data_IF_285539621773
#
_entry.id   IF_285539621773
#
_cell.length_a   1.000
_cell.length_b   1.000
_cell.length_c   1.000
_cell.angle_alpha   90.00
_cell.angle_beta   90.00
_cell.angle_gamma   90.00
#
_symmetry.space_group_name_H-M   'P 1'
#
loop_
_entity.id
_entity.type
_entity.pdbx_description
1 polymer ?
#
# COMPACT_ATOMS: atom_id res chain seq x y z
N UNK A 1 -2.02 -24.68 14.47
CA UNK A 1 -1.79 -25.52 13.41
C UNK A 1 -0.67 -25.33 12.76
N UNK A 2 -0.27 -26.93 12.22
CA UNK A 2 1.17 -27.03 11.07
C UNK A 2 0.76 -26.40 9.95
N UNK A 3 1.72 -25.15 9.25
CA UNK A 3 1.05 -24.61 7.70
C UNK A 3 1.62 -25.36 6.63
N UNK A 4 0.37 -25.60 6.14
CA UNK A 4 1.22 -26.71 5.08
C UNK A 4 1.70 -25.49 3.76
N UNK A 5 2.72 -26.15 3.11
CA UNK A 5 3.49 -25.43 1.92
C UNK A 5 2.76 -24.75 1.05
N UNK A 6 3.13 -23.78 0.67
CA UNK A 6 2.33 -23.26 -0.14
C UNK A 6 2.64 -23.30 -1.61
N UNK A 7 1.77 -23.63 -2.60
CA UNK A 7 1.60 -23.77 -4.07
C UNK A 7 1.65 -22.31 -4.85
N UNK A 8 3.32 -21.95 -4.84
CA UNK A 8 3.07 -20.86 -5.60
C UNK A 8 3.80 -20.87 -7.24
N UNK A 9 2.58 -20.76 -7.69
CA UNK A 9 2.82 -20.84 -9.29
C UNK A 9 4.01 -19.75 -9.61
N UNK A 10 4.09 -18.74 -9.44
CA UNK A 10 4.96 -18.16 -10.18
C UNK A 10 5.89 -17.15 -8.81
N UNK A 11 7.68 -17.86 -8.51
CA UNK A 11 7.96 -17.78 -7.32
C UNK A 11 8.44 -16.02 -7.28
N UNK A 12 8.46 -15.29 -8.25
CA UNK A 12 8.53 -13.91 -8.36
C UNK A 12 8.02 -12.94 -7.24
N UNK A 13 6.88 -13.82 -6.74
CA UNK A 13 6.15 -13.12 -5.87
C UNK A 13 6.96 -12.65 -4.73
N UNK A 14 7.97 -13.95 -4.72
CA UNK A 14 8.37 -13.56 -2.92
C UNK A 14 9.90 -12.76 -3.21
N UNK A 15 10.03 -12.10 -4.53
CA UNK A 15 10.47 -10.84 -4.41
C UNK A 15 9.92 -9.58 -4.18
N UNK A 16 8.46 -9.76 -3.72
CA UNK A 16 7.58 -8.46 -3.57
C UNK A 16 6.73 -8.88 -2.23
N UNK A 17 6.74 -10.07 -1.71
CA UNK A 17 6.54 -10.42 -0.47
C UNK A 17 7.21 -11.24 0.42
N UNK A 18 6.93 -11.23 1.88
CA UNK A 18 8.02 -11.89 2.57
C UNK A 18 7.58 -13.75 2.22
N UNK A 19 7.70 -14.82 2.71
CA UNK A 19 6.94 -16.39 2.44
C UNK A 19 5.84 -16.13 3.67
N UNK A 20 6.38 -15.50 5.15
CA UNK A 20 5.61 -15.78 6.24
C UNK A 20 4.64 -15.03 6.04
N UNK A 21 4.28 -14.07 5.39
CA UNK A 21 3.28 -12.71 4.98
C UNK A 21 2.29 -13.60 4.23
N UNK A 22 2.95 -14.16 3.29
CA UNK A 22 2.37 -14.73 1.59
C UNK A 22 1.67 -15.74 2.61
N UNK A 23 2.41 -16.61 4.01
CA UNK A 23 1.38 -17.69 3.90
C UNK A 23 0.14 -17.08 5.16
N UNK A 24 0.52 -16.13 5.39
CA UNK A 24 -0.49 -15.62 6.73
C UNK A 24 -1.61 -14.88 5.59
N UNK A 25 -1.64 -14.10 4.09
CA UNK A 25 -2.48 -14.09 3.42
C UNK A 25 -3.41 -15.24 2.87
N UNK A 26 -2.59 -16.36 2.85
CA UNK A 26 -3.10 -18.05 2.50
C UNK A 26 -4.02 -18.06 3.61
N UNK A 27 -3.82 -18.48 4.41
CA UNK A 27 -4.54 -18.53 5.89
C UNK A 27 -5.69 -17.52 5.97
N UNK A 28 -5.46 -16.18 5.40
CA UNK A 28 -6.64 -15.46 5.52
C UNK A 28 -7.87 -15.96 4.52
N UNK A 29 -6.93 -16.03 3.39
CA UNK A 29 -8.43 -16.67 2.16
C UNK A 29 -8.79 -18.05 2.86
N UNK A 30 -8.56 -18.51 3.20
CA UNK A 30 -9.02 -20.07 3.26
C UNK A 30 -10.00 -20.10 4.82
N UNK A 31 -9.52 -18.86 5.95
CA UNK A 31 -10.24 -18.67 6.97
C UNK A 31 -11.42 -18.25 6.83
N UNK A 32 -11.84 -17.03 5.48
CA UNK A 32 -12.94 -16.08 5.27
C UNK A 32 -13.71 -16.82 4.17
N UNK A 33 -12.88 -17.97 3.50
CA UNK A 33 -13.33 -18.33 2.25
C UNK A 33 -13.51 -17.23 1.44
N UNK A 34 -12.50 -16.78 0.73
CA UNK A 34 -12.52 -15.41 -0.02
C UNK A 34 -11.25 -15.50 -1.06
N UNK A 35 -10.96 -15.25 -2.21
CA UNK A 35 -9.90 -14.86 -3.02
C UNK A 35 -9.23 -13.51 -2.34
N UNK A 36 -8.03 -13.72 -2.20
CA UNK A 36 -7.21 -12.44 -2.09
C UNK A 36 -6.47 -11.47 -2.85
N UNK A 37 -6.89 -10.89 -3.65
CA UNK A 37 -6.16 -9.90 -4.65
C UNK A 37 -4.99 -8.76 -4.22
N UNK A 38 -3.30 -8.94 -4.30
CA UNK A 38 -2.77 -7.57 -3.65
C UNK A 38 -1.78 -7.26 -4.68
N UNK A 39 -1.53 -6.17 -4.85
CA UNK A 39 -0.95 -5.60 -5.99
C UNK A 39 0.58 -5.93 -5.56
N UNK A 40 1.93 -6.08 -6.46
CA UNK A 40 3.11 -5.98 -6.27
C UNK A 40 3.78 -5.19 -5.59
N UNK A 41 4.33 -5.19 -4.29
CA UNK A 41 4.93 -3.91 -3.30
C UNK A 41 6.64 -4.04 -4.39
N UNK A 42 6.57 -2.35 -3.64
CA UNK A 42 8.30 -2.16 -3.98
C UNK A 42 9.09 -3.08 -3.14
N UNK A 43 10.28 -4.01 -4.28
CA UNK A 43 10.81 -5.29 -3.53
C UNK A 43 11.94 -4.78 -2.23
N UNK A 44 12.23 -3.33 -2.41
CA UNK A 44 12.97 -2.76 -1.39
C UNK A 44 12.67 -2.27 -0.19
N UNK A 45 11.37 -2.10 -0.20
CA UNK A 45 10.54 -2.25 0.97
C UNK A 45 10.79 -3.16 2.39
N UNK A 46 10.58 -4.55 1.45
CA UNK A 46 10.27 -5.45 2.80
C UNK A 46 11.18 -5.01 3.34
N UNK A 47 12.50 -5.12 3.37
CA UNK A 47 14.04 -5.07 4.28
C UNK A 47 12.92 -4.17 5.57
N UNK A 48 12.33 -3.05 5.68
CA UNK A 48 12.05 -2.44 6.67
C UNK A 48 10.42 -2.91 7.32
N UNK A 49 9.78 -3.75 7.14
CA UNK A 49 8.67 -4.71 7.62
C UNK A 49 8.96 -4.81 9.19
N UNK A 50 8.18 -4.41 9.93
CA UNK A 50 8.70 -4.64 11.37
C UNK A 50 9.92 -4.33 12.23
N UNK A 51 10.24 -3.07 11.07
CA UNK A 51 11.75 -2.67 12.11
C UNK A 51 11.06 -1.17 12.83
N UNK A 52 11.70 -1.10 14.12
CA UNK A 52 11.14 0.10 15.00
C UNK A 52 11.91 1.34 14.05
N UNK A 53 11.07 2.37 13.98
CA UNK A 53 10.93 3.81 13.17
C UNK A 53 10.20 3.66 11.72
N UNK A 54 9.93 2.19 11.84
CA UNK A 54 9.62 2.48 10.03
C UNK A 54 8.39 2.11 10.21
N UNK A 55 7.00 2.05 10.09
CA UNK A 55 5.59 1.87 9.30
C UNK A 55 5.35 2.36 7.63
N UNK A 56 4.48 1.05 7.36
CA UNK A 56 3.93 0.98 6.15
C UNK A 56 2.92 2.20 5.73
N UNK A 57 3.00 2.42 4.75
CA UNK A 57 2.41 3.53 3.73
C UNK A 57 1.13 4.28 4.29
N UNK A 58 0.40 5.30 4.57
CA UNK A 58 -1.01 5.17 5.39
C UNK A 58 -2.12 5.58 4.01
N UNK A 59 -3.47 5.34 4.42
CA UNK A 59 -4.09 5.85 3.36
C UNK A 59 -4.67 7.38 2.71
N UNK A 60 -3.67 8.33 3.18
CA UNK A 60 -3.38 9.62 2.84
C UNK A 60 -2.20 10.42 2.78
N UNK A 61 -1.52 9.06 2.51
CA UNK A 61 -0.16 9.48 1.99
C UNK A 61 0.01 8.43 0.38
N UNK A 62 0.17 9.55 -0.80
CA UNK A 62 -0.27 8.81 -2.12
C UNK A 62 1.10 8.99 -2.87
N UNK A 63 2.21 9.70 -1.82
CA UNK A 63 3.02 10.00 -2.74
C UNK A 63 4.12 8.33 -3.06
N UNK A 64 5.51 8.30 -3.74
CA UNK A 64 5.86 7.27 -4.01
C UNK A 64 7.39 7.09 -3.33
N UNK A 65 7.37 5.66 -3.23
CA UNK A 65 8.36 5.02 -2.44
C UNK A 65 9.95 5.10 -3.78
N UNK A 66 11.08 5.50 -3.59
CA UNK A 66 12.18 5.35 -4.17
C UNK A 66 12.44 3.82 -4.46
N UNK A 67 12.98 3.71 -5.95
CA UNK A 67 13.29 2.05 -6.44
C UNK A 67 14.92 2.04 -5.73
N UNK A 68 15.72 3.06 -5.92
CA UNK A 68 17.42 3.02 -5.63
C UNK A 68 17.41 3.71 -4.62
N UNK A 69 18.56 3.67 -4.28
CA UNK A 69 18.98 4.53 -3.13
C UNK A 69 19.74 5.58 -4.14
N UNK A 70 20.49 6.89 -3.50
CA UNK A 70 20.37 7.86 -4.61
C UNK A 70 21.58 8.75 -4.12
N UNK A 71 22.37 9.33 -4.71
CA UNK A 71 23.60 10.39 -4.68
C UNK A 71 22.80 11.55 -5.01
N UNK A 72 22.97 12.46 -3.39
CA UNK A 72 22.74 13.61 -3.68
C UNK A 72 23.89 14.75 -3.61
N UNK A 73 24.50 15.42 -3.92
CA UNK A 73 25.89 16.27 -3.54
C UNK A 73 26.92 15.39 -3.33
N UNK A 74 27.22 14.53 -4.23
CA UNK A 74 28.16 13.56 -4.05
C UNK A 74 28.47 12.54 -2.57
N UNK A 75 27.18 12.48 -1.60
CA UNK A 75 26.85 11.23 -0.71
C UNK A 75 25.64 10.85 -0.93
N UNK A 76 26.22 9.73 -0.45
CA UNK A 76 25.22 8.49 -1.08
C UNK A 76 23.61 8.49 0.34
N UNK A 77 22.66 7.87 0.08
CA UNK A 77 21.36 8.53 1.07
C UNK A 77 20.78 6.84 0.87
N UNK A 78 20.58 6.17 1.89
CA UNK A 78 19.57 4.95 1.52
C UNK A 78 18.16 5.50 1.96
N UNK A 79 17.89 5.51 0.76
CA UNK A 79 16.30 6.00 0.00
C UNK A 79 15.56 4.52 -0.26
N UNK A 80 16.00 3.65 -1.10
CA UNK A 80 15.31 2.56 -1.60
C UNK A 80 14.40 2.06 -0.60
N UNK A 81 12.74 2.17 -1.30
CA UNK A 81 11.68 1.17 -0.44
C UNK A 81 11.26 2.05 0.72
N UNK A 82 11.72 3.71 1.00
CA UNK A 82 11.19 4.41 1.60
C UNK A 82 10.14 5.53 0.70
N UNK A 83 9.07 6.10 1.44
CA UNK A 83 8.72 7.42 0.59
C UNK A 83 9.86 8.64 0.64
N UNK A 84 9.45 8.69 -0.78
CA UNK A 84 10.68 10.46 -0.54
C UNK A 84 9.93 11.53 -1.41
N UNK A 85 10.96 12.59 -1.09
CA UNK A 85 10.42 14.35 -1.50
C UNK A 85 11.31 13.90 -3.10
N UNK A 86 10.24 13.34 -4.54
CA UNK A 86 11.32 13.70 -5.59
C UNK A 86 11.89 14.49 -6.12
N UNK A 87 11.51 15.97 -5.35
CA UNK A 87 12.50 16.99 -5.98
C UNK A 87 13.91 17.35 -5.28
N UNK A 88 14.17 16.45 -4.29
CA UNK A 88 15.23 16.28 -3.55
C UNK A 88 15.87 15.34 -3.99
N UNK A 89 15.68 14.11 -3.81
CA UNK A 89 16.12 12.73 -4.47
C UNK A 89 16.33 12.74 -5.85
N UNK A 90 15.22 13.19 -6.80
CA UNK A 90 15.75 13.77 -8.26
C UNK A 90 14.92 12.20 -8.88
N UNK A 91 15.26 11.80 -10.19
CA UNK A 91 14.74 10.82 -11.32
C UNK A 91 15.27 9.77 -10.88
N UNK A 92 17.04 9.80 -10.21
CA UNK A 92 17.57 8.62 -10.21
C UNK A 92 17.31 7.64 -9.34
N UNK A 93 16.11 7.95 -7.84
CA UNK A 93 15.49 7.43 -7.22
C UNK A 93 14.39 6.68 -7.89
N UNK A 94 14.35 6.40 -8.84
CA UNK A 94 13.10 5.87 -9.86
C UNK A 94 13.50 5.06 -10.89
N UNK A 95 12.96 3.69 -11.18
CA UNK A 95 12.90 2.89 -12.55
C UNK A 95 12.11 3.43 -13.50
N UNK A 96 12.16 3.20 -14.52
CA UNK A 96 11.45 3.78 -15.84
C UNK A 96 10.55 4.84 -16.09
N UNK A 97 11.08 6.07 -15.84
CA UNK A 97 9.81 7.21 -16.28
C UNK A 97 9.09 7.52 -14.84
N UNK A 98 9.31 6.73 -13.83
CA UNK A 98 8.24 6.59 -12.69
C UNK A 98 8.44 8.00 -11.82
N UNK A 99 9.61 8.60 -12.08
CA UNK A 99 9.66 10.19 -11.60
C UNK A 99 8.44 11.39 -11.82
N UNK A 100 7.91 11.23 -12.86
CA UNK A 100 6.75 11.62 -13.66
C UNK A 100 5.48 11.85 -12.29
N UNK A 101 5.49 10.32 -12.57
CA UNK A 101 3.89 10.15 -11.66
C UNK A 101 4.54 10.19 -10.42
N UNK A 102 5.65 10.18 -9.76
CA UNK A 102 6.15 10.74 -8.21
C UNK A 102 6.10 11.96 -7.80
N UNK A 103 6.46 13.09 -8.53
CA UNK A 103 6.18 14.21 -8.82
C UNK A 103 4.55 14.68 -9.01
N UNK A 104 4.10 14.20 -9.53
CA UNK A 104 1.72 14.30 -9.59
C UNK A 104 1.47 14.15 -8.76
N UNK A 105 2.32 12.75 -7.96
CA UNK A 105 1.51 12.02 -6.56
C UNK A 105 2.32 13.16 -5.30
N UNK A 106 3.16 13.61 -5.46
CA UNK A 106 4.22 14.01 -4.60
C UNK A 106 3.52 15.92 -4.31
N UNK A 107 2.84 16.41 -5.26
CA UNK A 107 1.97 17.76 -5.10
C UNK A 107 1.06 17.55 -4.71
N UNK A 108 0.20 16.25 -4.64
CA UNK A 108 -0.89 16.07 -3.89
C UNK A 108 -0.79 15.48 -2.77
N UNK A 109 0.33 15.09 -2.35
CA UNK A 109 0.75 14.95 -1.03
C UNK A 109 1.35 16.18 -0.29
N UNK A 110 1.69 16.61 -0.52
CA UNK A 110 2.72 18.12 0.09
C UNK A 110 1.83 19.08 0.77
N UNK A 111 0.86 18.64 1.16
CA UNK A 111 -0.17 19.81 1.81
C UNK A 111 -0.10 19.01 2.96
N UNK A 112 -0.02 17.39 3.18
CA UNK A 112 0.12 16.54 4.65
C UNK A 112 1.10 16.89 5.35
N UNK A 113 2.24 17.57 4.69
CA UNK A 113 3.44 17.96 5.26
C UNK A 113 3.08 18.98 5.56
N UNK A 114 3.98 19.00 7.48
CA UNK A 114 4.31 20.06 7.82
C UNK A 114 5.74 20.76 8.01
N UNK A 115 5.76 22.11 8.36
CA UNK A 115 6.59 22.78 8.06
C UNK A 115 8.10 22.48 8.31
N UNK A 116 9.18 22.58 7.43
CA UNK A 116 10.59 22.20 7.49
C UNK A 116 11.07 23.10 8.75
N UNK A 117 11.01 24.16 8.90
CA UNK A 117 11.11 25.40 10.02
C UNK A 117 9.81 25.96 10.18
N UNK A 118 9.91 26.18 11.87
CA UNK A 118 9.04 27.71 11.95
C UNK A 118 8.82 29.22 11.96
N UNK A 119 8.33 29.64 12.25
CA UNK A 119 8.18 31.33 11.96
C UNK A 119 9.58 31.86 12.47
N UNK A 120 10.39 31.03 13.50
CA UNK A 120 11.53 31.04 14.65
C UNK A 120 12.81 30.95 13.56
N UNK A 121 12.58 30.63 12.46
CA UNK A 121 13.96 29.92 11.68
C UNK A 121 13.96 28.44 12.57
N UNK A 122 13.85 27.94 13.40
CA UNK A 122 13.95 26.60 13.50
C UNK A 122 13.41 25.63 13.34
N UNK A 123 14.13 23.83 13.29
CA UNK A 123 12.93 22.95 13.03
C UNK A 123 11.42 22.66 14.06
N UNK A 124 10.22 23.21 13.85
CA UNK A 124 9.64 22.61 14.78
C UNK A 124 9.19 21.64 15.59
N UNK A 125 9.01 21.34 17.08
CA UNK A 125 9.51 20.13 17.81
C UNK A 125 7.97 19.80 17.64
N UNK A 126 6.74 20.13 17.52
CA UNK A 126 5.34 19.77 17.22
C UNK A 126 5.48 20.24 15.69
N UNK A 127 4.56 19.37 15.19
CA UNK A 127 3.81 19.58 13.84
C UNK A 127 2.19 20.50 14.36
N UNK A 128 1.73 21.32 13.19
CA UNK A 128 0.36 21.82 13.16
C UNK A 128 -0.72 20.45 13.48
N UNK A 129 -1.58 20.85 14.08
CA UNK A 129 -2.48 19.74 14.52
C UNK A 129 -2.94 18.95 13.37
N UNK A 130 -3.29 19.64 12.05
CA UNK A 130 -3.51 18.52 10.56
C UNK A 130 -2.62 18.50 10.17
N UNK A 131 -1.32 18.31 10.44
CA UNK A 131 0.02 17.46 9.68
C UNK A 131 0.20 16.93 10.64
N UNK A 132 0.64 15.47 10.16
CA UNK A 132 1.38 14.06 10.48
C UNK A 132 2.57 13.86 9.97
N UNK A 133 2.84 14.55 8.81
CA UNK A 133 4.40 14.41 8.03
C UNK A 133 5.30 14.93 7.77
N UNK A 134 6.50 14.70 7.73
CA UNK A 134 7.82 15.40 7.21
C UNK A 134 8.29 14.97 6.64
N UNK A 135 9.45 15.56 5.55
CA UNK A 135 10.46 15.12 5.27
C UNK A 135 11.81 15.41 6.37
N UNK A 136 12.74 14.38 6.11
CA UNK A 136 13.88 14.27 6.63
C UNK A 136 14.80 15.20 5.91
N UNK A 137 14.86 16.41 5.91
CA UNK A 137 15.77 17.48 5.84
C UNK A 137 17.12 17.76 6.06
N UNK A 138 17.96 16.92 7.07
CA UNK A 138 18.97 17.36 7.26
C UNK A 138 19.71 16.46 6.72
N UNK A 139 20.96 17.11 5.47
CA UNK A 139 21.70 16.30 4.80
C UNK A 139 22.52 15.79 5.48
N UNK A 140 23.05 15.78 6.83
CA UNK A 140 23.92 14.93 7.62
C UNK A 140 23.43 12.92 7.64
N UNK A 141 21.81 13.39 8.00
CA UNK A 141 21.05 12.13 7.80
C UNK A 141 21.39 10.76 7.00
N UNK A 142 21.05 10.04 7.02
CA UNK A 142 21.32 8.49 6.47
C UNK A 142 20.03 8.60 5.28
N UNK A 143 19.04 9.34 5.80
CA UNK A 143 17.63 9.08 5.24
C UNK A 143 17.67 10.38 4.86
N UNK A 144 18.15 11.38 4.11
CA UNK A 144 18.07 12.59 3.87
C UNK A 144 17.10 12.46 2.66
N UNK A 145 15.57 12.92 2.29
CA UNK A 145 14.66 13.37 1.47
C UNK A 145 13.49 12.58 1.70
N UNK A 146 13.78 11.56 2.88
CA UNK A 146 12.54 10.44 3.23
C UNK A 146 11.75 11.03 3.97
N UNK A 147 10.31 10.25 3.95
CA UNK A 147 9.07 10.99 4.74
C UNK A 147 8.43 10.55 5.63
N UNK A 148 8.56 11.25 6.98
CA UNK A 148 8.54 10.17 8.66
C UNK A 148 7.44 10.96 8.59
N UNK A 149 6.55 9.76 9.29
CA UNK A 149 4.95 9.75 9.81
C UNK A 149 5.24 10.33 11.09
N UNK A 150 4.46 11.28 12.00
CA UNK A 150 4.37 11.77 13.67
C UNK A 150 3.18 11.57 13.81
N UNK A 151 3.14 10.18 14.32
CA UNK A 151 1.33 10.27 14.77
C UNK A 151 1.12 11.15 15.95
N UNK A 152 2.09 11.27 16.52
CA UNK A 152 2.07 12.71 17.89
C UNK A 152 1.92 14.54 17.46
N UNK A 153 2.55 14.35 16.41
CA UNK A 153 2.96 15.69 15.37
C UNK A 153 4.26 15.62 16.59
N UNK A 154 5.21 15.36 17.20
CA UNK A 154 6.02 14.71 17.62
C UNK A 154 7.58 14.68 16.79
N UNK A 155 8.14 15.74 16.30
CA UNK A 155 9.06 15.30 15.26
C UNK A 155 9.82 14.39 15.64
N UNK A 156 11.13 14.29 16.39
CA UNK A 156 11.87 13.09 17.07
C UNK A 156 11.35 12.23 17.52
N UNK A 157 9.87 11.78 17.06
CA UNK A 157 8.76 10.45 17.60
C UNK A 157 8.62 10.06 15.95
N UNK A 158 9.24 10.71 14.76
CA UNK A 158 9.18 10.24 13.48
C UNK A 158 9.09 8.94 12.92
N UNK A 159 8.55 8.25 12.24
CA UNK A 159 8.90 7.08 11.73
C UNK A 159 8.86 7.08 9.83
N UNK A 160 9.91 6.45 9.73
CA UNK A 160 10.05 7.25 8.29
C UNK A 160 9.06 5.58 7.77
N UNK A 161 8.24 6.51 6.20
CA UNK A 161 7.25 5.87 5.71
C UNK A 161 7.81 4.86 4.82
N UNK A 162 7.49 3.53 4.56
CA UNK A 162 7.81 2.48 3.31
C UNK A 162 6.80 2.05 2.79
N UNK A 163 6.66 1.31 1.31
CA UNK A 163 5.81 0.60 0.92
C UNK A 163 4.93 -0.22 1.79
N UNK A 164 3.40 -0.28 1.70
CA UNK A 164 2.57 -1.38 2.13
C UNK A 164 1.74 -2.29 1.21
N UNK A 165 1.04 -3.23 1.75
CA UNK A 165 0.82 -4.27 0.71
C UNK A 165 -1.04 -3.64 0.52
N UNK A 166 -0.69 -3.31 -0.38
CA UNK A 166 -1.96 -2.93 -1.28
C UNK A 166 -3.13 -3.54 -1.85
N UNK A 167 -3.93 -3.92 -1.36
CA UNK A 167 -5.07 -5.03 -1.84
C UNK A 167 -6.05 -4.58 -2.75
N UNK A 168 -6.05 -5.22 -3.88
CA UNK A 168 -6.61 -5.03 -5.26
C UNK A 168 -8.02 -4.92 -5.16
N UNK A 169 -8.12 -6.53 -4.80
CA UNK A 169 -9.81 -6.61 -4.53
C UNK A 169 -9.62 -8.22 -3.42
N UNK A 170 -10.92 -8.22 -2.88
CA UNK A 170 -11.31 -9.44 -2.10
C UNK A 170 -12.79 -9.86 -2.41
N UNK A 171 -12.46 -11.15 -2.93
CA UNK A 171 -13.89 -11.32 -3.50
C UNK A 171 -14.27 -12.52 -2.73
N UNK A 172 -15.25 -12.77 -2.11
CA UNK A 172 -16.18 -13.94 -1.69
C UNK A 172 -16.47 -15.05 -2.62
N UNK A 173 -16.53 -16.48 -2.19
CA UNK A 173 -16.43 -17.66 -3.02
C UNK A 173 -17.69 -17.88 -3.11
N UNK A 174 -18.74 -17.17 -2.04
CA UNK A 174 -20.00 -17.49 -2.47
C UNK A 174 -20.50 -16.60 -2.95
N UNK A 175 -19.73 -15.86 -3.63
CA UNK A 175 -20.44 -14.10 -4.20
C UNK A 175 -19.49 -13.57 -5.07
N UNK A 176 -19.23 -14.32 -5.73
CA UNK A 176 -17.97 -14.17 -6.80
C UNK A 176 -18.51 -12.96 -7.98
N UNK A 177 -19.45 -13.22 -8.69
CA UNK A 177 -19.95 -11.69 -9.34
C UNK A 177 -20.14 -10.61 -8.84
N UNK A 178 -20.67 -10.26 -8.04
CA UNK A 178 -21.14 -8.76 -7.36
C UNK A 178 -20.09 -8.34 -6.95
N UNK A 179 -20.76 -7.03 -6.73
CA UNK A 179 -19.45 -6.04 -6.93
C UNK A 179 -20.06 -5.03 -5.98
N UNK A 180 -19.88 -4.99 -4.59
CA UNK A 180 -20.84 -4.04 -3.25
C UNK A 180 -20.13 -3.72 -2.87
N UNK A 181 -20.05 -2.26 -2.47
CA UNK A 181 -19.19 -1.28 -2.11
C UNK A 181 -20.17 -0.96 -0.74
N UNK A 182 -19.40 -0.06 0.05
CA UNK A 182 -19.42 0.64 0.87
C UNK A 182 -18.69 2.07 0.64
N UNK A 183 -19.06 3.38 0.48
CA UNK A 183 -17.95 4.18 0.11
C UNK A 183 -18.19 5.42 1.53
N UNK A 184 -17.06 5.48 1.75
CA UNK A 184 -16.75 6.37 2.93
C UNK A 184 -15.71 7.12 3.27
N UNK A 185 -15.61 8.28 3.70
CA UNK A 185 -14.49 9.21 4.04
C UNK A 185 -13.74 8.97 5.52
N UNK A 186 -11.99 8.14 5.02
CA UNK A 186 -11.50 8.07 6.22
C UNK A 186 -10.27 8.91 6.08
N UNK A 187 -9.30 9.22 6.63
CA UNK A 187 -8.42 10.66 6.80
C UNK A 187 -8.72 11.66 6.12
N UNK A 188 -9.91 11.98 5.55
CA UNK A 188 -10.07 12.80 4.60
C UNK A 188 -10.14 12.48 3.26
N UNK A 189 -9.93 11.04 2.83
CA UNK A 189 -9.95 10.76 1.61
C UNK A 189 -10.85 9.80 1.56
N UNK A 190 -11.46 10.28 0.14
CA UNK A 190 -13.00 8.97 -0.46
C UNK A 190 -12.43 7.33 0.01
N UNK A 191 -12.60 6.50 0.44
CA UNK A 191 -12.20 4.93 0.37
C UNK A 191 -13.50 4.39 0.63
N UNK A 192 -13.34 3.20 -0.87
CA UNK A 192 -14.67 2.17 -1.21
C UNK A 192 -13.92 0.89 -0.25
N UNK A 193 -15.20 0.46 0.21
CA UNK A 193 -14.59 -1.29 0.66
C UNK A 193 -15.78 -2.33 0.41
N UNK A 194 -15.17 -3.22 0.49
CA UNK A 194 -16.46 -4.33 0.18
C UNK A 194 -16.75 -4.88 1.60
N UNK A 195 -16.71 -6.21 1.61
CA UNK A 195 -17.92 -6.43 2.89
C UNK A 195 -16.76 -7.36 3.93
N UNK A 196 -15.96 -7.88 2.87
CA UNK A 196 -14.60 -9.03 4.03
C UNK A 196 -13.62 -8.32 4.59
N UNK A 197 -13.39 -6.75 3.74
CA UNK A 197 -12.03 -6.48 4.13
C UNK A 197 -11.64 -5.89 5.70
N UNK A 198 -12.50 -5.53 6.21
CA UNK A 198 -11.98 -5.21 7.38
C UNK A 198 -11.35 -6.29 8.12
N UNK A 199 -12.17 -7.16 8.03
CA UNK A 199 -11.85 -8.69 8.90
C UNK A 199 -10.51 -9.23 8.27
N UNK A 200 -10.26 -9.38 7.08
CA UNK A 200 -9.10 -9.92 6.17
C UNK A 200 -8.01 -8.80 7.02
N UNK A 201 -7.93 -7.41 6.37
CA UNK A 201 -7.34 -6.73 7.21
C UNK A 201 -6.77 -6.80 8.65
N UNK A 202 -7.62 -6.85 9.44
CA UNK A 202 -7.46 -7.11 10.81
C UNK A 202 -6.85 -8.31 11.51
N UNK A 203 -7.29 -9.42 10.50
CA UNK A 203 -6.97 -10.58 10.55
C UNK A 203 -4.84 -11.03 10.01
N UNK A 204 -4.68 -10.31 9.09
CA UNK A 204 -3.31 -10.86 8.70
C UNK A 204 -2.30 -9.19 9.34
N UNK A 205 -3.02 -8.66 9.39
CA UNK A 205 -2.26 -7.15 10.20
C UNK A 205 -1.49 -8.00 11.42
N UNK A 206 -2.74 -8.13 12.06
CA UNK A 206 -2.92 -8.95 13.45
C UNK A 206 -1.18 -10.24 13.48
N UNK A 207 -1.16 -10.94 12.16
CA UNK A 207 -0.69 -11.74 12.30
C UNK A 207 0.48 -11.64 11.48
N UNK A 208 0.89 -10.47 10.79
CA UNK A 208 2.45 -10.19 10.33
C UNK A 208 3.16 -9.57 11.23
N UNK A 209 2.74 -9.29 12.51
CA UNK A 209 2.83 -7.95 13.29
C UNK A 209 3.65 -6.43 13.21
N UNK A 210 3.20 -6.30 11.72
CA UNK A 210 2.97 -5.04 11.29
C UNK A 210 2.21 -4.46 10.65
N UNK A 211 1.29 -3.65 10.58
CA UNK A 211 0.34 -3.19 10.17
C UNK A 211 0.13 -2.86 8.42
N UNK A 212 1.07 -3.69 7.79
CA UNK A 212 0.97 -3.86 6.00
C UNK A 212 -0.11 -3.71 4.82
N UNK A 213 -1.35 -3.93 5.80
CA UNK A 213 -2.42 -3.58 4.61
C UNK A 213 -3.10 -2.44 5.70
N UNK A 214 -2.92 -1.31 4.82
CA UNK A 214 -3.27 -0.09 5.28
C UNK A 214 -4.52 0.21 4.57
N UNK A 215 -4.87 0.21 3.12
CA UNK A 215 -5.97 0.53 2.52
C UNK A 215 -6.52 -0.54 1.20
N UNK A 216 -7.31 -0.79 1.06
CA UNK A 216 -7.95 -1.75 0.37
C UNK A 216 -9.70 -1.85 -0.21
N UNK A 217 -9.54 -2.16 -1.49
CA UNK A 217 -10.61 -2.66 -2.33
C UNK A 217 -10.90 -0.84 -2.68
N UNK A 218 -10.20 -0.62 -3.50
CA UNK A 218 -10.67 -0.16 -4.79
C UNK A 218 -9.95 -1.16 -5.93
N UNK A 219 -10.91 -1.79 -6.62
CA UNK A 219 -11.40 -2.44 -7.72
C UNK A 219 -10.76 -1.42 -8.98
N UNK A 220 -10.12 -0.34 -8.68
CA UNK A 220 -9.66 0.39 -9.79
C UNK A 220 -8.71 0.36 -10.51
N UNK A 221 -9.23 -0.83 -12.19
CA UNK A 221 -8.62 -1.09 -12.72
C UNK A 221 -8.73 -0.23 -13.99
N UNK A 222 -7.54 0.68 -14.20
CA UNK A 222 -7.03 1.11 -15.44
C UNK A 222 -6.31 0.75 -16.48
N UNK A 223 -6.89 0.48 -17.29
CA UNK A 223 -6.61 -0.31 -19.06
C UNK A 223 -5.19 0.07 -19.47
N UNK A 224 -4.12 1.41 -18.96
CA UNK A 224 -3.74 1.88 -19.03
C UNK A 224 -2.10 1.37 -18.11
N UNK A 225 -2.69 0.73 -17.02
CA UNK A 225 -1.56 0.26 -16.06
C UNK A 225 -1.16 -1.04 -16.41
N UNK A 226 0.55 -1.23 -16.10
CA UNK A 226 1.29 -1.99 -16.08
C UNK A 226 0.70 -2.38 -14.18
N UNK A 227 -0.37 -3.07 -14.21
CA UNK A 227 -0.69 -3.38 -12.90
C UNK A 227 -0.47 -5.15 -12.99
N UNK A 228 0.60 -5.31 -11.79
CA UNK A 228 1.27 -6.66 -11.55
C UNK A 228 0.32 -7.10 -9.97
N UNK A 229 -0.82 -8.37 -10.17
CA UNK A 229 -1.58 -8.91 -9.06
C UNK A 229 -1.00 -10.14 -8.40
N UNK A 230 -0.89 -10.61 -7.41
CA UNK A 230 -0.98 -11.96 -6.50
C UNK A 230 -2.24 -12.10 -5.97
N UNK A 231 -2.61 -13.23 -6.45
CA UNK A 231 -3.72 -13.97 -5.89
C UNK A 231 -3.51 -15.07 -4.98
N UNK A 232 -4.37 -15.11 -3.73
CA UNK A 232 -4.69 -15.83 -3.12
C UNK A 232 -5.60 -16.40 -2.80
N UNK A 233 -5.77 -17.93 -3.28
CA UNK A 233 -6.87 -18.86 -3.63
C UNK A 233 -7.89 -19.40 -2.03
N UNK A 234 -8.92 -19.43 -1.97
CA UNK A 234 -9.81 -19.86 -0.76
C UNK A 234 -9.42 -21.43 -0.41
N UNK A 235 -8.50 -22.07 -1.07
CA UNK A 235 -7.98 -23.40 -0.28
C UNK A 235 -6.85 -23.12 0.23
N UNK A 236 -6.20 -22.29 0.51
CA UNK A 236 -5.40 -21.62 1.89
C UNK A 236 -3.90 -22.26 1.39
N UNK A 237 -4.15 -22.67 0.08
CA UNK A 237 -2.28 -23.23 -0.41
C UNK A 237 -2.02 -22.70 -1.81
N UNK A 238 -2.98 -22.42 -2.24
CA UNK A 238 -3.25 -21.79 -3.87
C UNK A 238 -2.57 -20.58 -4.49
N UNK A 239 -1.30 -20.23 -4.61
CA UNK A 239 -1.21 -18.71 -5.11
C UNK A 239 -0.77 -18.65 -6.79
N UNK A 240 -1.80 -17.70 -7.30
CA UNK A 240 -1.62 -17.20 -8.72
C UNK A 240 -0.71 -15.84 -8.78
N UNK A 241 -0.16 -15.51 -9.78
CA UNK A 241 0.35 -14.29 -10.37
C UNK A 241 -0.25 -14.05 -11.91
N UNK A 242 -0.85 -12.72 -11.65
CA UNK A 242 -1.16 -12.21 -12.80
C UNK A 242 -0.62 -10.74 -13.13
N UNK A 243 0.48 -10.62 -14.21
CA UNK A 243 1.79 -9.89 -14.35
C UNK A 243 1.33 -8.97 -15.72
N UNK A 244 -0.40 -8.75 -16.05
CA UNK A 244 -0.47 -7.74 -16.92
C UNK A 244 -1.88 -8.08 -16.99
N UNK A 245 -2.26 -6.76 -18.00
CA UNK A 245 -4.07 -6.46 -17.71
C UNK A 245 -4.94 -7.58 -18.60
N UNK A 246 -4.22 -8.34 -19.67
CA UNK A 246 -4.77 -9.28 -20.63
C UNK A 246 -5.01 -10.75 -19.15
N UNK A 247 -4.02 -10.91 -19.02
CA UNK A 247 -4.21 -12.33 -17.62
C UNK A 247 -5.26 -11.91 -16.53
N UNK A 248 -4.78 -10.51 -16.00
CA UNK A 248 -5.72 -10.09 -14.80
C UNK A 248 -7.30 -10.02 -15.90
N UNK A 249 -7.64 -9.59 -16.75
CA UNK A 249 -9.01 -10.06 -17.47
C UNK A 249 -9.32 -10.96 -17.82
N UNK A 250 -9.09 -12.08 -17.72
CA UNK A 250 -8.88 -13.56 -17.82
C UNK A 250 -9.44 -14.34 -16.36
N UNK A 251 -8.48 -13.88 -15.48
CA UNK A 251 -8.74 -14.21 -14.44
C UNK A 251 -10.38 -13.35 -13.74
N UNK A 252 -10.60 -12.35 -13.98
CA UNK A 252 -12.26 -11.55 -13.64
C UNK A 252 -13.36 -12.82 -14.41
N UNK A 253 -12.77 -12.90 -15.84
CA UNK A 253 -14.02 -13.00 -16.66
C UNK A 253 -13.80 -15.10 -16.25
N UNK A 254 -13.23 -15.95 -15.87
CA UNK A 254 -12.86 -17.02 -16.01
C UNK A 254 -13.16 -17.27 -14.07
N UNK A 255 -12.38 -17.16 -13.23
CA UNK A 255 -12.68 -17.42 -11.91
C UNK A 255 -13.68 -16.46 -11.01
N UNK A 256 -13.83 -14.96 -11.40
CA UNK A 256 -14.69 -13.82 -10.79
C UNK A 256 -15.86 -14.06 -11.13
N UNK A 257 -16.68 -15.27 -11.85
CA UNK A 257 -17.93 -15.21 -13.29
C UNK A 257 -18.17 -13.72 -13.64
N UNK A 258 -16.78 -13.13 -14.36
CA UNK A 258 -17.29 -12.25 -15.10
C UNK A 258 -17.37 -10.65 -14.44
N UNK A 259 -16.99 -10.42 -13.19
CA UNK A 259 -17.31 -9.63 -12.10
C UNK A 259 -16.45 -8.49 -12.88
N UNK A 260 -17.60 -7.26 -12.84
CA UNK A 260 -17.29 -6.39 -13.43
C UNK A 260 -16.21 -5.28 -13.08
N UNK A 261 -14.98 -4.87 -13.26
CA UNK A 261 -14.02 -4.25 -13.01
C UNK A 261 -14.36 -2.77 -12.41
N UNK A 262 -14.33 -1.79 -11.41
CA UNK A 262 -15.16 -0.61 -10.57
C UNK A 262 -14.20 0.54 -11.24
N UNK A 263 -14.49 1.33 -12.28
CA UNK A 263 -14.32 2.27 -12.57
C UNK A 263 -14.17 3.70 -11.81
N UNK A 264 -13.88 5.05 -11.00
CA UNK A 264 -13.88 5.99 -10.72
C UNK A 264 -14.93 6.52 -11.28
N UNK A 265 -16.34 6.69 -10.50
CA UNK A 265 -16.90 7.25 -10.84
C UNK A 265 -18.38 5.99 -11.22
N UNK A 266 -18.08 4.77 -11.32
CA UNK A 266 -19.13 3.66 -11.13
C UNK A 266 -20.41 4.27 -10.05
N UNK A 267 -21.52 3.78 -10.09
CA UNK A 267 -22.64 4.74 -9.51
C UNK A 267 -22.27 2.73 -8.86
N UNK A 268 -21.96 3.12 -7.12
CA UNK A 268 -22.43 2.21 -6.45
C UNK A 268 -23.90 1.72 -5.96
N UNK A 269 -24.31 0.71 -5.74
CA UNK A 269 -25.76 0.49 -4.90
C UNK A 269 -25.24 0.85 -3.49
N UNK A 270 -25.60 1.74 -2.53
CA UNK A 270 -25.15 1.37 -1.13
C UNK A 270 -25.55 0.10 -0.47
N UNK A 271 -24.64 -0.68 0.18
CA UNK A 271 -25.01 -1.86 0.93
C UNK A 271 -25.85 -1.42 2.04
N UNK A 272 -27.13 -1.70 1.90
CA UNK A 272 -28.07 -2.39 3.31
C UNK A 272 -27.77 -2.81 4.34
N UNK A 273 -28.38 -2.45 5.74
CA UNK A 273 -27.56 -3.04 6.78
C UNK A 273 -26.53 -2.67 7.65
N UNK A 274 -26.28 -3.50 8.81
CA UNK A 274 -24.74 -3.66 9.59
C UNK A 274 -23.49 -2.82 8.93
N UNK A 275 -23.38 -3.20 7.59
CA UNK A 275 -22.15 -2.30 7.15
C UNK A 275 -21.39 -1.03 7.56
N UNK A 276 -22.60 -0.30 8.24
CA UNK A 276 -22.19 0.78 8.94
C UNK A 276 -21.77 0.82 10.13
N UNK A 277 -20.74 0.92 10.35
CA UNK A 277 -20.19 1.20 11.93
C UNK A 277 -20.12 2.27 12.14
N UNK A 278 -21.15 3.03 12.91
CA UNK A 278 -21.51 4.40 13.43
C UNK A 278 -19.85 4.89 13.85
#
# INVERSE_FOLDING_TARGET
>A
MATRPLNIQDPSLLNHMRLMDAQVFAQAAALYRVYIAVRRTNTAALQYIGKPRYIPKMLDCKAKTADFDVIVNGKLYKTAGLVVDPTIVGSGAYKGGKHVKALSEWEKFRPHLGPAVAANGQPPMYLPAHRSYLVQTDPSHIHYGCVMHCKSGLRTAGHFVHGDYDLFSVVPVGDKGSNVFVEEERMGVPHARGKDLLDVQTYINAHIGSPMVRHGEQEHFSDSADEEIDVFFPDGVTVKSYLDAAAIRELYAQEFAGRTLHKAGTQTTSAGGLWKRG
#
